data_IF_722726039659
#
_entry.id   IF_722726039659
#
_cell.length_a   1.000
_cell.length_b   1.000
_cell.length_c   1.000
_cell.angle_alpha   90.00
_cell.angle_beta   90.00
_cell.angle_gamma   90.00
#
_symmetry.space_group_name_H-M   'P 1'
#
loop_
_entity.id
_entity.type
_entity.pdbx_description
1 polymer ?
#
# COMPACT_ATOMS: atom_id res chain seq x y z
N UNK A 1 11.30 -0.89 -6.85
CA UNK A 1 10.43 -0.38 -5.86
C UNK A 1 10.73 0.89 -5.43
N UNK A 2 12.03 1.20 -5.39
CA UNK A 2 12.69 2.65 -4.91
C UNK A 2 11.97 3.60 -6.33
N UNK A 3 12.48 2.93 -7.18
CA UNK A 3 12.02 4.36 -8.38
C UNK A 3 10.82 4.37 -8.58
N UNK A 4 9.95 3.61 -8.08
CA UNK A 4 8.18 3.55 -8.04
C UNK A 4 8.30 5.10 -7.09
N UNK A 5 8.31 4.79 -6.44
CA UNK A 5 8.36 5.60 -4.74
C UNK A 5 9.02 7.06 -5.12
N UNK A 6 10.10 7.20 -5.49
CA UNK A 6 10.67 8.24 -5.98
C UNK A 6 9.48 8.98 -7.04
N UNK A 7 9.21 8.42 -7.69
CA UNK A 7 8.24 8.92 -8.77
C UNK A 7 6.73 9.61 -8.06
N UNK A 8 6.45 8.50 -7.33
CA UNK A 8 4.88 9.69 -6.16
C UNK A 8 6.21 10.71 -5.23
N UNK A 9 7.18 10.99 -5.59
CA UNK A 9 8.05 12.29 -5.25
C UNK A 9 8.35 11.90 -3.54
N UNK A 10 8.25 10.87 -3.18
CA UNK A 10 9.19 10.42 -2.08
C UNK A 10 10.92 10.13 -2.37
N UNK A 11 11.68 10.88 -2.86
CA UNK A 11 12.86 10.63 -3.29
C UNK A 11 13.67 10.83 -2.11
N UNK A 12 13.52 11.48 -1.08
CA UNK A 12 14.43 11.29 -0.02
C UNK A 12 14.18 9.84 0.79
N UNK A 13 12.87 9.79 0.92
CA UNK A 13 12.37 8.75 1.75
C UNK A 13 12.91 7.60 1.19
N UNK A 14 13.09 7.30 -0.18
CA UNK A 14 12.86 5.99 -1.04
C UNK A 14 14.61 5.66 -0.92
N UNK A 15 15.14 6.94 -0.73
CA UNK A 15 16.83 6.68 -0.77
C UNK A 15 17.14 6.30 0.65
N UNK A 16 16.56 6.48 1.61
CA UNK A 16 16.53 6.16 3.37
C UNK A 16 16.50 4.75 3.36
N UNK A 17 15.18 4.38 3.02
CA UNK A 17 14.87 2.84 2.98
C UNK A 17 15.93 2.10 2.03
N UNK A 18 15.99 2.40 1.36
CA UNK A 18 16.85 1.73 0.23
C UNK A 18 18.74 1.49 1.13
N UNK A 19 19.29 2.48 1.67
CA UNK A 19 20.63 2.48 1.97
C UNK A 19 20.19 1.65 3.39
N UNK A 20 19.15 1.92 4.29
CA UNK A 20 18.89 0.93 5.53
C UNK A 20 18.77 -0.35 5.18
N UNK A 21 17.78 -1.18 4.30
CA UNK A 21 17.54 -2.21 3.45
C UNK A 21 18.86 -2.96 3.09
N UNK A 22 19.69 -2.68 2.16
CA UNK A 22 20.70 -2.91 1.66
C UNK A 22 22.05 -2.96 2.64
N UNK A 23 21.98 -2.12 3.64
CA UNK A 23 22.61 -1.87 4.77
C UNK A 23 22.28 -3.12 5.99
N UNK A 24 21.26 -3.52 5.68
CA UNK A 24 20.75 -5.07 6.69
C UNK A 24 20.08 -4.40 7.71
N UNK A 25 20.08 -3.04 7.41
CA UNK A 25 19.07 -2.30 8.80
C UNK A 25 17.97 -2.90 8.78
N UNK A 26 16.88 -3.69 8.79
CA UNK A 26 15.80 -4.04 8.18
C UNK A 26 14.49 -2.99 9.11
N UNK A 27 14.81 -2.69 10.39
CA UNK A 27 13.77 -1.81 11.24
C UNK A 27 13.58 -0.77 10.85
N UNK A 28 14.78 -0.25 10.71
CA UNK A 28 15.18 1.33 10.46
C UNK A 28 14.72 1.89 8.60
N UNK A 29 15.07 0.35 7.55
CA UNK A 29 14.39 0.39 6.99
C UNK A 29 12.29 0.65 6.59
N UNK A 30 11.98 -0.05 7.67
CA UNK A 30 10.58 -0.16 7.79
C UNK A 30 10.07 1.07 8.66
N UNK A 31 10.71 1.91 9.25
CA UNK A 31 10.91 3.15 9.88
C UNK A 31 11.08 4.15 9.38
N UNK A 32 11.50 4.01 8.05
CA UNK A 32 11.80 5.36 7.03
C UNK A 32 10.54 5.25 5.97
N UNK A 33 9.36 4.45 6.32
CA UNK A 33 8.53 4.34 5.08
C UNK A 33 7.34 5.10 5.83
N UNK A 34 6.84 6.00 4.96
CA UNK A 34 5.50 7.25 5.29
C UNK A 34 4.31 6.31 5.45
N UNK A 35 3.85 6.64 6.45
CA UNK A 35 2.37 6.43 6.26
C UNK A 35 1.66 6.44 5.13
N UNK A 36 1.57 7.77 4.68
CA UNK A 36 1.38 8.78 3.39
C UNK A 36 1.71 7.61 2.12
N UNK A 37 2.97 7.55 1.82
CA UNK A 37 2.80 6.46 0.86
C UNK A 37 2.57 4.95 0.61
N UNK A 38 2.33 4.19 2.22
CA UNK A 38 1.41 3.27 2.61
C UNK A 38 -0.05 3.40 1.87
N UNK A 39 -0.60 4.58 2.13
CA UNK A 39 -1.98 5.17 1.67
C UNK A 39 -2.16 5.69 0.43
N UNK A 40 -1.12 5.96 -0.36
CA UNK A 40 -0.93 5.67 -1.65
C UNK A 40 -1.02 4.80 -2.85
N UNK A 41 -0.44 3.55 -2.27
CA UNK A 41 0.24 2.68 -2.77
C UNK A 41 -0.72 0.94 -1.93
N UNK A 42 -0.82 0.86 -1.24
CA UNK A 42 -1.70 0.09 -0.95
C UNK A 42 -3.03 -0.14 -0.06
N UNK A 43 -3.77 -0.86 -0.41
CA UNK A 43 -4.76 -0.68 0.62
C UNK A 43 -5.03 -1.33 1.57
N UNK A 44 -4.80 -0.71 2.45
CA UNK A 44 -3.85 -1.06 4.25
C UNK A 44 -5.40 -0.66 5.38
N UNK A 45 -5.86 -0.65 6.23
CA UNK A 45 -6.91 -0.17 6.94
C UNK A 45 -8.55 -1.08 7.18
N UNK A 46 -9.18 -0.65 8.13
CA UNK A 46 -10.68 -1.06 8.41
C UNK A 46 -11.14 -1.04 7.17
N UNK A 47 -11.91 -1.72 6.55
CA UNK A 47 -13.22 -1.52 5.34
C UNK A 47 -13.72 -0.23 5.50
N UNK A 48 -14.05 0.02 6.16
CA UNK A 48 -15.03 1.48 5.96
C UNK A 48 -13.76 2.75 5.92
N UNK A 49 -12.90 2.90 6.34
CA UNK A 49 -11.85 3.51 6.15
C UNK A 49 -10.94 3.62 4.04
N UNK A 50 -11.16 2.35 3.60
CA UNK A 50 -10.96 2.21 2.43
C UNK A 50 -12.05 1.96 1.39
N UNK A 51 -13.49 2.04 1.27
CA UNK A 51 -14.76 2.34 0.29
C UNK A 51 -13.92 3.69 -0.46
N UNK A 52 -13.82 5.09 0.05
CA UNK A 52 -13.17 5.82 -1.05
C UNK A 52 -11.81 5.09 -2.18
N UNK A 53 -11.36 4.63 -1.63
CA UNK A 53 -9.89 4.69 -2.26
C UNK A 53 -10.68 3.08 -3.11
N UNK A 54 -11.49 2.33 -2.82
CA UNK A 54 -11.99 1.05 -3.48
C UNK A 54 -12.66 1.58 -5.01
N UNK A 55 -13.82 2.81 -4.35
CA UNK A 55 -13.86 3.42 -5.65
C UNK A 55 -13.24 3.96 -6.01
N UNK A 56 -12.12 4.66 -5.89
CA UNK A 56 -11.47 5.16 -6.65
C UNK A 56 -10.68 4.58 -7.76
N UNK A 57 -10.08 3.15 -7.67
CA UNK A 57 -9.90 1.86 -7.98
C UNK A 57 -10.52 1.62 -8.97
N UNK A 58 -12.01 1.44 -8.63
CA UNK A 58 -13.27 0.90 -9.70
C UNK A 58 -13.24 2.10 -10.72
N UNK A 59 -13.56 3.50 -10.43
CA UNK A 59 -13.34 4.26 -11.66
C UNK A 59 -11.74 4.50 -12.35
N UNK A 60 -10.98 4.54 -11.70
CA UNK A 60 -10.05 3.88 -13.05
C UNK A 60 -10.06 2.62 -13.39
N UNK A 61 -11.01 1.62 -13.71
CA UNK A 61 -10.81 0.71 -14.41
C UNK A 61 -10.20 -1.04 -13.96
N UNK A 62 -10.14 -0.66 -12.46
CA UNK A 62 -9.75 -1.66 -11.84
C UNK A 62 -11.04 -2.82 -11.70
N UNK A 63 -10.98 -4.42 -12.29
CA UNK A 63 -11.84 -5.22 -12.33
C UNK A 63 -11.37 -6.27 -11.45
N UNK A 64 -10.08 -6.33 -10.87
CA UNK A 64 -9.64 -7.05 -10.09
C UNK A 64 -8.67 -6.79 -9.08
N UNK A 65 -8.56 -6.81 -7.86
CA UNK A 65 -7.95 -6.51 -6.70
C UNK A 65 -7.24 -8.17 -6.05
N UNK A 66 -6.33 -8.51 -5.67
CA UNK A 66 -5.07 -9.22 -5.25
C UNK A 66 -5.29 -8.58 -3.94
N UNK A 67 -5.86 -9.49 -2.98
CA UNK A 67 -5.83 -9.47 -1.96
C UNK A 67 -4.18 -10.46 -1.08
N UNK A 68 -4.02 -9.63 0.06
CA UNK A 68 -2.73 -10.55 0.59
C UNK A 68 -3.64 -10.86 2.18
N UNK A 69 -4.11 -11.67 2.25
CA UNK A 69 -4.51 -12.24 3.92
C UNK A 69 -4.63 -13.50 3.89
N UNK A 70 -4.98 -13.91 4.93
CA UNK A 70 -5.10 -15.39 5.59
C UNK A 70 -6.53 -15.78 6.03
N UNK A 71 -6.94 -14.21 6.35
CA UNK A 71 -8.30 -14.47 7.22
C UNK A 71 -9.76 -14.38 5.86
N UNK A 72 -10.12 -15.66 5.60
CA UNK A 72 -11.47 -15.02 4.62
C UNK A 72 -12.68 -14.53 5.24
N UNK A 73 -12.59 -14.02 6.76
CA UNK A 73 -13.34 -12.71 7.09
C UNK A 73 -13.19 -11.68 6.22
N UNK A 74 -11.64 -10.98 5.64
CA UNK A 74 -11.49 -9.55 5.13
C UNK A 74 -11.51 -10.46 3.92
N UNK A 75 -11.60 -11.63 2.87
CA UNK A 75 -11.78 -11.99 1.79
C UNK A 75 -12.98 -11.72 1.67
N UNK A 76 -13.70 -11.92 2.42
CA UNK A 76 -15.63 -11.62 2.50
C UNK A 76 -15.99 -9.99 2.03
N UNK A 77 -15.37 -9.35 3.54
CA UNK A 77 -15.64 -7.73 3.20
C UNK A 77 -15.26 -6.93 1.72
N UNK A 78 -14.08 -7.38 1.08
CA UNK A 78 -13.49 -7.22 0.16
C UNK A 78 -14.37 -7.31 -0.93
N UNK A 79 -14.76 -8.80 -0.79
CA UNK A 79 -15.54 -8.69 -2.26
C UNK A 79 -16.93 -8.31 -2.37
N UNK A 80 -17.85 -7.91 -1.21
CA UNK A 80 -18.65 -7.17 -0.88
C UNK A 80 -18.61 -6.18 -0.92
N UNK A 81 -17.20 -5.23 -0.95
CA UNK A 81 -17.24 -3.88 -0.84
C UNK A 81 -17.06 -3.57 -2.35
N UNK A 82 -16.55 -4.36 -3.26
CA UNK A 82 -16.11 -4.51 -5.05
C UNK A 82 -17.72 -4.75 -5.45
N UNK A 83 -18.72 -4.70 -5.25
CA UNK A 83 -19.70 -5.26 -6.28
C UNK A 83 -20.07 -6.40 -6.53
#
# INVERSE_FOLDING_TARGET
YASLVRRYGYEREAREIQEAFLGGRRREAVAAVPDRLVDEVALVGPVPALRERLEAYREAGATTLVASTTDEGTVRALARAMG
#
